data_IF_738802776473
#
_entry.id   IF_738802776473
#
_cell.length_a   1.000
_cell.length_b   1.000
_cell.length_c   1.000
_cell.angle_alpha   90.00
_cell.angle_beta   90.00
_cell.angle_gamma   90.00
#
_symmetry.space_group_name_H-M   'P 1'
#
loop_
_entity.id
_entity.type
_entity.pdbx_description
1 polymer ?
#
# COMPACT_ATOMS: atom_id res chain seq x y z
N UNK A 1 14.93 6.39 6.09
CA UNK A 1 14.16 6.55 4.60
C UNK A 1 13.17 7.79 4.49
N UNK A 2 13.66 8.20 2.73
CA UNK A 2 13.45 9.67 2.45
C UNK A 2 11.63 8.54 2.00
N UNK A 3 10.57 9.54 1.93
CA UNK A 3 9.15 9.30 1.28
C UNK A 3 9.00 9.16 0.13
N UNK A 4 9.59 8.74 -1.10
CA UNK A 4 10.00 8.60 -2.28
C UNK A 4 10.61 6.90 -2.29
N UNK A 5 11.63 6.82 -1.24
CA UNK A 5 12.03 5.72 -1.34
C UNK A 5 11.05 4.43 -0.90
N UNK A 6 10.12 5.11 0.71
CA UNK A 6 9.31 4.30 1.10
C UNK A 6 7.73 3.92 0.20
N UNK A 7 7.53 4.63 -0.56
CA UNK A 7 6.48 4.48 -2.06
C UNK A 7 7.08 3.84 -2.51
N UNK A 8 8.40 3.17 -3.17
CA UNK A 8 9.08 2.73 -4.39
C UNK A 8 8.64 1.54 -3.54
N UNK A 9 9.24 1.22 -2.91
CA UNK A 9 9.69 -0.19 -1.59
C UNK A 9 8.14 -0.63 -1.94
N UNK A 10 6.90 0.05 -1.68
CA UNK A 10 5.84 -0.44 -1.51
C UNK A 10 5.82 -1.10 -2.46
N UNK A 11 5.59 -0.44 -3.64
CA UNK A 11 5.11 -0.54 -5.11
C UNK A 11 5.80 -1.82 -5.35
N UNK A 12 7.48 -1.82 -5.12
CA UNK A 12 8.24 -3.02 -5.71
C UNK A 12 7.42 -4.18 -4.60
N UNK A 13 6.82 -3.88 -3.60
CA UNK A 13 6.79 -5.42 -2.83
C UNK A 13 5.24 -5.58 -3.48
N UNK A 14 4.43 -4.89 -3.98
CA UNK A 14 2.77 -5.23 -4.40
C UNK A 14 2.86 -5.63 -6.04
N UNK A 15 2.55 -6.77 -6.36
CA UNK A 15 2.90 -7.56 -7.42
C UNK A 15 2.08 -6.87 -8.94
N UNK A 16 0.54 -6.01 -8.05
CA UNK A 16 0.21 -4.96 -8.52
C UNK A 16 0.76 -4.03 -9.77
N UNK A 17 2.09 -3.66 -8.98
CA UNK A 17 2.38 -2.65 -9.92
C UNK A 17 3.49 -3.16 -10.51
N UNK A 18 3.46 -1.97 -11.90
CA UNK A 18 5.24 -1.85 -12.66
C UNK A 18 5.30 -0.85 -13.07
N UNK A 19 6.34 -0.69 -13.57
CA UNK A 19 7.08 0.44 -13.33
C UNK A 19 7.39 0.76 -15.26
N UNK A 20 7.17 1.97 -15.64
CA UNK A 20 6.95 1.91 -17.13
C UNK A 20 7.42 3.25 -17.74
N UNK A 21 8.45 3.67 -18.48
CA UNK A 21 8.88 5.49 -18.89
C UNK A 21 8.34 6.02 -17.66
N UNK A 22 9.40 5.48 -16.10
CA UNK A 22 9.36 6.58 -15.36
C UNK A 22 7.78 6.73 -14.18
N UNK A 23 6.79 5.89 -15.00
CA UNK A 23 5.76 5.94 -14.31
C UNK A 23 5.23 4.26 -13.20
N UNK A 24 4.92 4.53 -12.57
CA UNK A 24 4.56 3.55 -11.61
C UNK A 24 3.01 3.17 -12.14
N UNK A 25 2.33 2.12 -12.42
CA UNK A 25 1.15 1.83 -12.98
C UNK A 25 0.53 0.11 -11.99
N UNK A 26 -0.12 0.24 -11.17
CA UNK A 26 -0.88 -0.44 -10.81
C UNK A 26 -2.50 -0.60 -9.96
N UNK A 27 -2.67 -0.77 -8.77
CA UNK A 27 -3.99 -0.91 -8.28
C UNK A 27 -4.15 -0.57 -7.01
N UNK A 28 -4.73 0.63 -6.63
CA UNK A 28 -5.03 0.90 -5.33
C UNK A 28 -5.55 -0.05 -3.87
N UNK A 29 -5.11 -0.37 -3.16
CA UNK A 29 -4.74 -1.27 -2.19
C UNK A 29 -6.82 -1.03 -1.61
N UNK A 30 -7.42 0.02 -1.76
CA UNK A 30 -8.73 -0.08 -1.04
C UNK A 30 -9.48 -0.71 -2.39
N UNK A 31 -9.70 0.24 -3.30
CA UNK A 31 -10.87 0.52 -4.35
C UNK A 31 -10.51 -0.47 -4.88
N UNK A 32 -9.18 -0.75 -5.54
CA UNK A 32 -8.62 -1.77 -6.54
C UNK A 32 -8.88 -1.20 -7.72
N UNK A 33 -9.26 0.52 -7.73
CA UNK A 33 -9.04 1.04 -9.03
C UNK A 33 -7.79 1.52 -9.52
N UNK A 34 -7.19 1.43 -10.94
CA UNK A 34 -5.94 1.92 -11.42
C UNK A 34 -5.62 3.19 -10.46
N UNK A 35 -4.25 3.08 -10.18
CA UNK A 35 -3.42 4.02 -9.60
C UNK A 35 -2.48 4.14 -10.34
N UNK A 36 -1.61 5.09 -10.43
CA UNK A 36 -0.29 5.73 -11.13
C UNK A 36 0.06 7.08 -10.35
N UNK A 37 1.50 7.17 -10.62
CA UNK A 37 2.35 8.00 -9.71
C UNK A 37 3.65 8.33 -10.74
N UNK A 38 4.33 9.00 -10.25
CA UNK A 38 5.41 9.19 -10.82
C UNK A 38 6.80 8.52 -10.03
N UNK A 39 7.47 8.05 -10.70
CA UNK A 39 8.85 7.30 -9.73
C UNK A 39 9.83 8.56 -9.11
N UNK A 40 9.72 9.99 -9.43
CA UNK A 40 10.96 10.70 -9.48
C UNK A 40 10.37 11.36 -7.84
N UNK A 41 9.32 11.19 -8.16
CA UNK A 41 9.00 12.07 -6.27
C UNK A 41 7.85 11.03 -5.43
N UNK A 42 7.56 10.34 -6.30
CA UNK A 42 5.99 9.56 -5.72
C UNK A 42 4.70 10.11 -5.78
N UNK A 43 4.43 11.34 -6.53
CA UNK A 43 3.28 12.20 -6.96
C UNK A 43 2.36 11.13 -7.57
N UNK A 44 1.03 11.61 -6.59
CA UNK A 44 -0.06 10.68 -7.58
C UNK A 44 -0.61 9.47 -6.59
N UNK A 45 0.34 9.21 -5.62
CA UNK A 45 0.14 8.23 -4.60
C UNK A 45 0.18 8.66 -3.18
N UNK A 46 -0.40 7.94 -2.18
CA UNK A 46 -0.52 8.46 -0.58
C UNK A 46 -0.17 6.78 -0.19
N UNK A 47 0.80 7.09 0.71
CA UNK A 47 0.88 5.94 1.83
C UNK A 47 0.14 5.64 2.79
N UNK A 48 -0.85 4.31 2.63
CA UNK A 48 -1.66 3.93 3.89
C UNK A 48 -1.00 2.93 4.97
N UNK A 49 -1.46 2.87 5.94
CA UNK A 49 -1.33 2.25 6.97
C UNK A 49 -2.83 1.27 7.22
N UNK A 50 -2.38 -0.17 6.84
CA UNK A 50 -3.52 -0.99 6.55
C UNK A 50 -4.28 -1.03 7.85
N UNK A 51 -3.49 -1.35 9.27
CA UNK A 51 -4.15 -0.85 10.36
C UNK A 51 -3.34 -0.05 10.63
N UNK A 52 -3.89 1.38 11.34
CA UNK A 52 -3.51 2.58 12.18
C UNK A 52 -2.49 1.96 12.88
N UNK A 53 -1.46 3.32 12.66
CA UNK A 53 -0.33 2.83 13.89
C UNK A 53 -1.04 3.39 15.55
N UNK A 54 -2.06 4.12 15.76
CA UNK A 54 -3.26 4.08 16.79
C UNK A 54 -3.97 2.91 17.23
N UNK A 55 -3.90 1.69 16.21
CA UNK A 55 -4.32 0.52 16.86
C UNK A 55 -2.83 -0.56 16.33
N UNK A 56 -2.17 -0.23 16.83
CA UNK A 56 -1.09 -0.97 16.95
C UNK A 56 -0.16 -1.03 15.26
N UNK A 57 -0.73 -0.37 14.48
CA UNK A 57 0.03 -1.01 13.38
C UNK A 57 1.70 -0.53 12.89
N UNK A 58 2.07 -1.53 12.56
CA UNK A 58 3.14 -1.49 11.62
C UNK A 58 3.86 -0.49 11.04
N UNK A 59 5.36 -0.11 11.01
CA UNK A 59 5.78 0.69 9.96
C UNK A 59 6.20 -0.48 8.76
N UNK A 60 6.26 -1.78 8.79
CA UNK A 60 6.71 -2.62 7.75
C UNK A 60 5.80 -2.85 6.98
N UNK A 61 6.52 -3.15 5.17
CA UNK A 61 6.18 -2.66 3.91
C UNK A 61 4.88 -4.09 3.96
N UNK A 62 4.60 -4.49 4.88
CA UNK A 62 3.16 -5.79 4.95
C UNK A 62 2.22 -4.81 5.70
N UNK A 63 2.18 -4.35 6.13
CA UNK A 63 1.17 -3.28 7.13
C UNK A 63 0.96 -1.96 6.22
N UNK A 64 2.16 -1.69 4.56
CA UNK A 64 1.51 -0.42 4.05
C UNK A 64 1.48 -0.65 2.78
N UNK A 65 0.61 -0.02 2.27
CA UNK A 65 0.20 0.13 0.55
C UNK A 65 0.01 1.28 -0.05
N UNK A 66 -0.04 1.34 -1.02
CA UNK A 66 -0.22 2.75 -1.87
C UNK A 66 -1.55 2.98 -2.91
N UNK A 67 -2.55 3.89 -2.24
CA UNK A 67 -3.69 4.24 -2.63
C UNK A 67 -3.59 5.47 -3.07
N UNK A 68 -4.92 5.46 -3.77
CA UNK A 68 -5.41 7.39 -4.09
C UNK A 68 -5.96 8.26 -2.62
N UNK A 69 -5.57 9.55 -2.72
CA UNK A 69 -5.61 10.06 -1.20
C UNK A 69 -6.66 10.30 -1.17
N UNK A 70 -8.12 10.27 -1.93
CA UNK A 70 -9.46 10.42 -1.74
C UNK A 70 -9.57 8.79 -0.60
N UNK A 71 -9.49 7.82 -1.00
CA UNK A 71 -9.63 6.53 -0.37
C UNK A 71 -8.90 6.40 0.63
N UNK A 72 -7.66 7.26 0.66
CA UNK A 72 -7.26 7.51 2.26
C UNK A 72 -7.93 8.59 3.25
N UNK A 73 -8.68 9.28 2.68
CA UNK A 73 -8.64 10.31 3.45
C UNK A 73 -10.36 9.65 3.99
N UNK A 74 -10.78 8.65 3.11
CA UNK A 74 -12.49 8.29 3.64
C UNK A 74 -12.01 7.03 4.61
N UNK A 75 -11.27 6.74 4.01
CA UNK A 75 -10.54 5.53 5.46
C UNK A 75 -10.63 6.23 6.60
N UNK A 76 -9.88 7.46 6.51
CA UNK A 76 -9.42 7.86 7.36
C UNK A 76 -10.59 8.49 8.42
N UNK A 77 -11.40 9.35 8.17
CA UNK A 77 -12.44 9.91 8.45
C UNK A 77 -13.20 9.50 8.49
N UNK A 78 -13.47 7.61 8.00
CA UNK A 78 -14.69 7.34 7.96
C UNK A 78 -14.62 5.81 8.84
N UNK A 79 -13.34 6.10 8.70
CA UNK A 79 -13.30 3.70 9.52
C UNK A 79 -12.22 4.03 10.69
N UNK A 80 -11.46 4.55 10.54
CA UNK A 80 -10.08 5.02 11.36
C UNK A 80 -10.49 5.48 12.13
N UNK A 81 -11.49 6.89 12.57
CA UNK A 81 -11.74 7.82 13.24
C UNK A 81 -12.97 6.87 14.35
N UNK A 82 -11.91 6.48 15.70
CA UNK A 82 -12.96 5.50 17.13
C UNK A 82 -14.06 6.08 16.85
N UNK A 83 -14.49 8.02 17.35
CA UNK A 83 -15.84 8.20 17.34
C UNK A 83 -16.76 8.06 16.11
N UNK A 84 -16.29 7.83 15.07
CA UNK A 84 -17.00 7.75 13.38
C UNK A 84 -17.38 6.41 13.26
N UNK A 85 -16.59 5.55 13.82
CA UNK A 85 -16.77 3.63 13.63
C UNK A 85 -17.33 3.47 15.08
N UNK A 86 -17.69 4.10 15.53
CA UNK A 86 -18.25 3.49 17.14
C UNK A 86 -19.96 3.09 16.91
N UNK A 87 -19.78 1.50 16.87
CA UNK A 87 -20.90 0.59 16.62
C UNK A 87 -20.54 0.03 15.65
N UNK A 88 -19.69 0.22 14.56
CA UNK A 88 -19.36 -1.02 13.88
C UNK A 88 -18.15 -1.38 13.53
N UNK A 89 -17.78 -1.96 15.08
CA UNK A 89 -16.40 -3.11 14.80
C UNK A 89 -16.56 -4.02 14.22
N UNK A 90 -17.10 -4.95 13.91
CA UNK A 90 -17.33 -5.72 13.35
C UNK A 90 -16.54 -5.54 11.71
N UNK A 91 -17.49 -4.15 11.00
CA UNK A 91 -17.56 -3.78 9.77
C UNK A 91 -15.80 -3.63 9.42
N UNK A 92 -15.64 -2.90 10.80
CA UNK A 92 -13.76 -2.27 10.26
C UNK A 92 -13.10 -3.33 10.60
N UNK A 93 -12.94 -4.55 11.16
CA UNK A 93 -12.70 -5.68 11.42
C UNK A 93 -12.59 -6.53 9.64
N UNK A 94 -13.74 -6.31 9.42
CA UNK A 94 -14.25 -7.18 7.77
C UNK A 94 -13.01 -5.82 6.80
N UNK A 95 -13.18 -4.73 6.77
CA UNK A 95 -12.69 -4.14 6.07
C UNK A 95 -10.98 -4.35 6.44
N UNK A 96 -10.13 -4.59 8.08
CA UNK A 96 -8.89 -4.56 8.03
C UNK A 96 -8.30 -5.71 7.37
N UNK A 97 -8.99 -6.90 7.26
CA UNK A 97 -9.20 -7.85 6.95
C UNK A 97 -9.01 -8.40 5.76
N UNK A 98 -9.99 -7.89 4.67
CA UNK A 98 -10.03 -7.64 3.55
C UNK A 98 -8.88 -7.02 2.77
N UNK A 99 -8.41 -6.34 3.37
CA UNK A 99 -7.25 -5.06 2.49
C UNK A 99 -5.63 -5.78 3.66
N UNK A 100 -5.96 -6.74 4.60
CA UNK A 100 -4.44 -7.39 4.62
C UNK A 100 -4.51 -8.48 3.57
N UNK A 101 -5.65 -9.28 3.46
CA UNK A 101 -5.75 -10.19 2.92
C UNK A 101 -5.19 -9.84 1.86
N UNK A 102 -5.64 -8.90 0.84
CA UNK A 102 -5.24 -8.20 -1.04
C UNK A 102 -3.72 -8.10 -0.70
N UNK A 103 -3.24 -7.45 0.48
CA UNK A 103 -1.85 -6.96 0.27
C UNK A 103 -1.01 -8.25 1.00
N UNK A 104 -0.95 -9.52 1.33
CA UNK A 104 -0.41 -10.93 1.16
C UNK A 104 -0.51 -11.55 0.02
N UNK A 105 -2.05 -11.39 -1.09
CA UNK A 105 -2.30 -11.92 -2.19
C UNK A 105 -1.39 -11.37 -3.21
N UNK A 106 -1.32 -9.56 -3.17
CA UNK A 106 -0.02 -9.40 -3.64
C UNK A 106 0.86 -9.27 -3.75
N UNK A 107 1.56 -9.70 -2.39
CA UNK A 107 2.78 -10.08 -1.52
C UNK A 107 3.92 -10.63 -2.78
N UNK A 108 4.82 -9.46 -3.43
CA UNK A 108 6.22 -9.55 -4.10
C UNK A 108 7.85 -9.74 -2.86
N UNK A 109 8.40 -10.17 -3.10
CA UNK A 109 9.50 -10.39 -2.47
C UNK A 109 10.10 -9.32 -2.88
N UNK A 110 10.93 -7.64 -1.92
CA UNK A 110 11.59 -6.32 -2.85
C UNK A 110 12.48 -6.65 -3.39
N UNK A 111 13.27 -7.97 -2.49
CA UNK A 111 14.70 -8.36 -2.95
C UNK A 111 14.35 -9.27 -4.14
N UNK A 112 13.78 -10.16 -4.41
CA UNK A 112 13.56 -11.02 -5.15
C UNK A 112 13.90 -10.41 -7.08
N UNK A 113 13.34 -8.91 -7.11
CA UNK A 113 13.54 -8.35 -8.58
C UNK A 113 15.21 -7.66 -8.18
N UNK A 114 16.16 -7.70 -7.58
CA UNK A 114 17.87 -7.48 -7.38
C UNK A 114 18.61 -8.44 -8.07
N UNK A 115 18.22 -9.98 -8.28
CA UNK A 115 18.71 -10.68 -8.50
C UNK A 115 19.10 -11.79 -9.87
N UNK A 116 18.96 -10.90 -10.79
CA UNK A 116 19.18 -11.42 -11.91
C UNK A 116 21.14 -11.21 -12.53
N UNK A 117 22.04 -10.64 -11.49
CA UNK A 117 22.78 -11.16 -12.02
C UNK A 117 24.13 -11.83 -11.25
N UNK A 118 24.47 -12.95 -11.43
CA UNK A 118 26.13 -13.68 -11.07
C UNK A 118 25.00 -15.17 -10.86
N UNK A 119 25.49 -15.92 -12.41
CA UNK A 119 25.47 -17.20 -12.48
C UNK A 119 26.06 -17.15 -13.66
N UNK A 120 27.19 -16.17 -14.16
CA UNK A 120 27.99 -16.84 -15.41
C UNK A 120 29.28 -17.83 -15.01
N UNK A 121 29.07 -19.21 -15.18
CA UNK A 121 30.40 -20.38 -14.65
C UNK A 121 31.30 -20.01 -16.26
#
# INVERSE_FOLDING_TARGET
>A
MRRRDLIEQIARSDSSFRLVDGEWIGRCLICNAPLRFTAADGGGATVEHIVPRREGGSDELANLALVHAACNWEKGVHWDEPRRRHGRQHEYEQLLTRLLTRRRARWRDPDDAGNTNGMGR
#
